data_IF_813036747523
#
_entry.id   IF_813036747523
#
_cell.length_a   1.000
_cell.length_b   1.000
_cell.length_c   1.000
_cell.angle_alpha   90.00
_cell.angle_beta   90.00
_cell.angle_gamma   90.00
#
_symmetry.space_group_name_H-M   'P 1'
#
loop_
_entity.id
_entity.type
_entity.pdbx_description
1 polymer ?
#
# COMPACT_ATOMS: atom_id res chain seq x y z
N UNK A 1 -28.05 -13.18 8.57
CA UNK A 1 -27.67 -12.14 8.24
C UNK A 1 -26.29 -12.24 7.84
N UNK A 2 -25.33 -12.36 7.39
CA UNK A 2 -24.08 -11.94 7.36
C UNK A 2 -23.68 -11.05 7.54
N UNK A 3 -22.46 -10.96 8.73
CA UNK A 3 -21.77 -9.54 8.87
C UNK A 3 -20.87 -9.91 8.29
N UNK A 4 -20.76 -8.68 7.30
CA UNK A 4 -19.38 -8.58 6.41
C UNK A 4 -17.93 -8.41 7.53
N UNK A 5 -16.88 -8.86 6.72
CA UNK A 5 -15.49 -8.57 6.88
C UNK A 5 -15.67 -7.07 6.76
N UNK A 6 -15.98 -6.32 5.94
CA UNK A 6 -16.30 -4.78 5.68
C UNK A 6 -16.74 -4.16 7.04
N UNK A 7 -17.94 -4.80 7.99
CA UNK A 7 -18.60 -4.18 8.72
C UNK A 7 -17.06 -3.83 9.66
N UNK A 8 -16.22 -4.80 9.92
CA UNK A 8 -15.22 -4.64 10.80
C UNK A 8 -13.80 -3.92 10.22
N UNK A 9 -14.02 -2.30 10.57
CA UNK A 9 -12.84 -1.40 10.33
C UNK A 9 -11.79 -1.36 11.01
N UNK A 10 -11.46 -2.42 11.52
CA UNK A 10 -9.91 -2.68 12.05
C UNK A 10 -9.26 -3.15 10.82
N UNK A 11 -7.63 -2.63 11.11
CA UNK A 11 -6.74 -2.59 10.32
C UNK A 11 -5.83 -3.61 10.83
N UNK A 12 -6.46 -5.11 10.71
CA UNK A 12 -5.44 -5.84 11.50
C UNK A 12 -3.79 -6.02 11.40
N UNK A 13 -3.59 -6.28 12.63
CA UNK A 13 -1.88 -6.29 12.20
C UNK A 13 -1.25 -7.34 11.50
N UNK A 14 -2.02 -8.59 10.94
CA UNK A 14 -1.45 -9.47 9.65
C UNK A 14 -2.02 -9.08 8.23
N UNK A 15 -2.29 -7.55 8.40
CA UNK A 15 -2.09 -6.63 7.34
C UNK A 15 -1.20 -6.03 6.59
N UNK A 16 -0.49 -5.73 8.15
CA UNK A 16 0.55 -5.03 8.20
C UNK A 16 1.84 -5.44 7.97
N UNK A 17 2.88 -4.81 6.85
CA UNK A 17 4.00 -4.81 6.87
C UNK A 17 5.09 -4.36 8.47
N UNK A 18 5.46 -5.20 9.16
CA UNK A 18 6.09 -4.19 10.25
C UNK A 18 7.75 -5.01 10.52
N UNK A 19 8.25 -5.96 9.78
CA UNK A 19 9.38 -6.17 9.49
C UNK A 19 10.41 -5.83 9.09
N UNK A 20 11.33 -5.04 8.96
CA UNK A 20 12.41 -4.62 8.61
C UNK A 20 12.93 -5.41 7.36
N UNK A 21 12.77 -6.57 7.78
CA UNK A 21 13.30 -7.95 6.69
C UNK A 21 12.23 -7.88 5.35
N UNK A 22 11.23 -7.60 5.47
CA UNK A 22 10.03 -7.65 4.73
C UNK A 22 10.07 -6.35 4.00
N UNK A 23 10.25 -5.19 4.67
CA UNK A 23 11.06 -3.98 3.84
C UNK A 23 11.84 -3.75 2.78
N UNK A 24 12.65 -4.50 3.20
CA UNK A 24 14.07 -4.43 2.71
C UNK A 24 14.07 -5.79 1.60
N UNK A 25 13.04 -6.82 1.26
CA UNK A 25 12.96 -7.40 0.73
C UNK A 25 11.52 -6.50 -0.74
N UNK A 26 10.98 -6.02 -0.07
CA UNK A 26 10.19 -5.31 -0.93
C UNK A 26 10.74 -4.23 -1.88
N UNK A 27 11.50 -3.38 -1.41
CA UNK A 27 12.42 -2.52 -1.83
C UNK A 27 13.88 -2.85 -3.22
N UNK A 28 13.90 -4.29 -2.37
CA UNK A 28 15.08 -4.92 -3.47
C UNK A 28 14.56 -5.85 -4.59
N UNK A 29 12.96 -6.05 -4.76
CA UNK A 29 12.23 -6.07 -6.25
C UNK A 29 12.41 -4.93 -6.95
N UNK A 30 12.53 -3.87 -6.45
CA UNK A 30 12.85 -2.44 -7.65
C UNK A 30 11.14 -2.50 -8.25
N UNK A 31 10.34 -3.38 -7.71
CA UNK A 31 8.92 -2.45 -9.09
C UNK A 31 7.94 -1.87 -7.94
N UNK A 32 7.98 -0.50 -8.68
CA UNK A 32 7.09 0.73 -8.50
C UNK A 32 6.26 1.30 -9.49
N UNK A 33 5.49 2.20 -8.66
CA UNK A 33 4.73 3.12 -9.45
C UNK A 33 4.30 4.20 -8.75
N UNK A 34 4.76 5.22 -9.19
CA UNK A 34 4.42 6.62 -8.68
C UNK A 34 2.82 7.34 -8.86
N UNK A 35 2.33 7.84 -8.52
CA UNK A 35 1.08 8.50 -8.54
C UNK A 35 0.93 9.69 -7.40
N UNK A 36 1.36 11.44 -8.15
CA UNK A 36 0.96 12.36 -7.49
C UNK A 36 2.68 12.00 -5.69
N UNK A 37 1.76 12.82 -4.54
CA UNK A 37 2.67 12.32 -3.88
C UNK A 37 3.03 11.30 -3.19
N UNK A 38 2.69 10.17 -3.88
CA UNK A 38 2.61 8.73 -3.60
C UNK A 38 3.38 7.44 -4.13
N UNK A 39 4.27 6.70 -3.60
CA UNK A 39 5.28 6.30 -4.46
C UNK A 39 4.76 4.76 -4.01
N UNK A 40 4.42 3.38 -4.81
CA UNK A 40 4.38 2.28 -3.95
C UNK A 40 5.55 1.41 -4.62
N UNK A 41 6.15 1.05 -3.84
CA UNK A 41 6.85 -0.42 -3.97
C UNK A 41 6.25 -2.09 -3.59
N UNK A 42 6.47 -2.90 -4.51
CA UNK A 42 5.82 -4.33 -4.33
C UNK A 42 6.42 -5.64 -4.84
N UNK A 43 6.42 -6.16 -4.42
CA UNK A 43 6.87 -7.71 -4.32
C UNK A 43 5.96 -8.39 -4.07
N UNK A 44 6.30 -9.73 -4.32
CA UNK A 44 5.04 -11.34 -4.15
C UNK A 44 5.54 -11.34 -2.82
N UNK A 45 4.38 -11.82 -1.89
CA UNK A 45 4.44 -12.49 -0.99
C UNK A 45 5.56 -13.51 -0.60
N UNK A 46 6.23 -14.05 0.41
CA UNK A 46 6.63 -15.05 0.56
C UNK A 46 6.07 -16.38 1.20
N UNK A 47 4.79 -15.80 1.79
CA UNK A 47 3.57 -17.14 2.31
C UNK A 47 2.15 -16.17 1.61
N UNK A 48 1.78 -16.89 0.93
CA UNK A 48 0.66 -16.85 -0.21
C UNK A 48 -0.63 -16.07 0.74
N UNK A 49 -1.27 -15.10 1.02
CA UNK A 49 -2.28 -14.76 1.54
C UNK A 49 -3.42 -14.39 1.09
N UNK A 50 -4.53 -14.31 1.25
CA UNK A 50 -5.31 -13.81 0.03
C UNK A 50 -5.40 -12.50 -0.32
N UNK A 51 -4.42 -11.62 0.26
CA UNK A 51 -5.10 -10.24 0.43
C UNK A 51 -3.09 -9.19 0.49
N UNK A 52 -3.40 -8.51 0.02
CA UNK A 52 -1.97 -7.73 -0.24
C UNK A 52 -1.75 -7.07 1.63
N UNK A 53 -0.76 -7.09 2.25
CA UNK A 53 0.05 -6.73 3.20
C UNK A 53 0.34 -5.52 2.77
N UNK A 54 0.52 -4.01 3.65
CA UNK A 54 0.74 -3.00 3.12
C UNK A 54 1.98 -2.26 4.27
N UNK A 55 2.71 -1.88 4.31
CA UNK A 55 3.88 -1.01 5.01
C UNK A 55 3.57 0.50 4.84
N UNK A 56 3.83 1.45 5.11
CA UNK A 56 4.03 2.85 5.14
C UNK A 56 5.25 3.32 5.52
N UNK A 57 5.79 4.08 4.61
CA UNK A 57 7.33 4.87 4.93
C UNK A 57 6.81 6.53 4.87
N UNK A 58 6.82 6.97 5.89
CA UNK A 58 6.97 8.52 5.58
C UNK A 58 8.11 9.14 6.64
N UNK A 59 9.29 10.04 5.72
CA UNK A 59 10.37 10.32 5.87
C UNK A 59 10.35 11.48 6.71
N UNK A 60 11.24 11.83 7.45
CA UNK A 60 11.72 13.28 8.14
C UNK A 60 11.09 14.33 7.03
N UNK A 61 11.42 14.35 5.97
CA UNK A 61 11.40 15.39 4.60
C UNK A 61 9.83 15.81 4.72
N UNK A 62 9.23 14.76 4.89
CA UNK A 62 7.88 14.90 4.63
C UNK A 62 7.16 15.98 6.13
N UNK A 63 7.78 16.11 7.01
CA UNK A 63 7.13 17.17 8.13
C UNK A 63 7.79 16.13 9.35
N UNK A 64 7.38 16.99 10.40
CA UNK A 64 7.52 16.89 12.03
C UNK A 64 6.40 15.22 12.70
N UNK A 65 6.15 15.18 13.26
CA UNK A 65 6.04 13.69 13.95
C UNK A 65 4.21 13.69 13.50
N UNK A 66 3.81 15.04 13.64
CA UNK A 66 2.62 15.44 13.84
C UNK A 66 1.82 14.88 12.30
N UNK A 67 2.79 15.76 11.18
CA UNK A 67 2.35 15.41 9.85
C UNK A 67 2.96 14.22 9.64
N UNK A 68 3.66 13.45 9.90
CA UNK A 68 3.94 12.20 9.12
C UNK A 68 2.74 11.18 10.47
N UNK A 69 2.09 11.28 11.09
CA UNK A 69 0.95 10.54 11.56
C UNK A 69 -0.12 11.11 11.01
N UNK A 70 -0.57 11.91 10.46
CA UNK A 70 -1.37 12.67 9.64
C UNK A 70 -1.33 11.60 8.32
N UNK A 71 -0.66 11.47 7.96
CA UNK A 71 -0.25 10.48 5.95
C UNK A 71 -0.36 9.37 6.95
N UNK A 72 0.32 8.80 7.87
CA UNK A 72 0.12 6.72 7.88
C UNK A 72 -1.70 6.89 8.55
N UNK A 73 -2.27 7.61 9.21
CA UNK A 73 -3.87 7.32 9.04
C UNK A 73 -3.89 7.79 8.06
N UNK A 74 -3.85 8.45 7.44
CA UNK A 74 -4.84 8.89 6.01
C UNK A 74 -4.55 7.65 5.20
N UNK A 75 -3.41 7.40 4.72
CA UNK A 75 -3.21 5.86 4.04
C UNK A 75 -3.52 4.53 5.09
N UNK A 76 -3.51 4.34 6.42
CA UNK A 76 -4.19 3.37 6.84
C UNK A 76 -5.97 3.25 6.34
N UNK A 77 -6.27 4.31 6.48
CA UNK A 77 -7.79 4.89 6.47
C UNK A 77 -7.85 4.59 5.21
N UNK A 78 -7.33 4.81 3.44
CA UNK A 78 -7.50 4.50 2.28
C UNK A 78 -7.37 3.22 2.31
N UNK A 79 -6.37 2.45 2.91
CA UNK A 79 -6.19 1.17 2.25
C UNK A 79 -7.69 0.25 3.59
N UNK A 80 -7.69 0.51 4.07
CA UNK A 80 -8.95 -0.39 5.11
C UNK A 80 -10.10 0.12 4.03
N UNK A 81 -10.52 1.12 3.44
CA UNK A 81 -11.68 1.26 2.68
C UNK A 81 -11.63 0.49 1.53
N UNK A 82 -10.60 0.14 1.13
CA UNK A 82 -10.08 -0.48 -0.54
C UNK A 82 -9.66 -1.75 -0.79
N UNK A 83 -9.49 -2.26 0.69
CA UNK A 83 -8.89 -3.75 0.62
C UNK A 83 -9.44 -4.70 0.25
N UNK A 84 -10.76 -4.60 -0.03
CA UNK A 84 -12.08 -5.79 -0.88
C UNK A 84 -11.44 -5.30 -2.74
N UNK A 85 -11.25 -4.54 -2.88
CA UNK A 85 -11.00 -4.22 -3.96
C UNK A 85 -9.92 -4.70 -4.82
N UNK A 86 -8.70 -4.58 -3.68
CA UNK A 86 -7.69 -5.55 -3.98
C UNK A 86 -7.58 -6.74 -3.40
N UNK A 87 -8.16 -7.01 -2.93
CA UNK A 87 -8.11 -8.76 -2.23
C UNK A 87 -7.85 -9.40 -3.34
N UNK A 88 -7.62 -10.86 -2.90
CA UNK A 88 -6.54 -11.43 -3.77
C UNK A 88 -5.56 -11.55 -4.64
N UNK A 89 -4.99 -10.02 -4.45
CA UNK A 89 -3.91 -9.88 -4.52
C UNK A 89 -3.23 -10.34 -3.36
N UNK A 90 -1.70 -11.17 -3.72
CA UNK A 90 -0.60 -12.13 -3.28
C UNK A 90 0.53 -10.93 -2.87
N UNK A 91 0.48 -9.94 -3.10
CA UNK A 91 1.62 -9.15 -2.68
C UNK A 91 2.02 -8.31 -1.57
N UNK A 92 3.13 -7.81 -0.96
CA UNK A 92 3.56 -6.91 -0.04
C UNK A 92 3.63 -5.60 -0.78
N UNK A 93 3.01 -4.72 -0.06
CA UNK A 93 3.64 -3.31 -1.34
C UNK A 93 3.72 -2.08 0.43
N UNK A 94 4.61 -1.31 -0.38
CA UNK A 94 5.47 0.13 0.79
C UNK A 94 5.06 1.17 0.30
N UNK A 95 3.91 1.88 1.09
CA UNK A 95 3.75 3.16 0.16
C UNK A 95 4.32 4.03 0.61
N UNK A 96 5.15 5.19 0.31
CA UNK A 96 6.21 5.82 0.11
C UNK A 96 5.54 7.34 0.13
N UNK A 97 5.65 8.23 1.53
CA UNK A 97 5.35 9.38 0.81
C UNK A 97 6.09 10.43 0.29
N UNK A 98 6.19 10.76 -0.90
CA UNK A 98 7.23 12.14 -1.65
C UNK A 98 6.46 13.49 -1.30
N UNK A 99 5.72 13.68 -1.19
CA UNK A 99 5.25 14.99 -0.80
C UNK A 99 5.61 15.76 0.67
N UNK A 100 5.98 17.10 0.55
CA UNK A 100 6.41 17.80 1.82
C UNK A 100 4.79 18.11 2.49
N UNK A 101 4.94 18.52 3.65
CA UNK A 101 3.68 19.01 4.61
C UNK A 101 2.69 17.91 4.78
N UNK A 102 1.37 18.10 5.32
CA UNK A 102 0.30 17.57 6.08
C UNK A 102 -0.57 17.07 4.71
N UNK A 103 -0.93 15.80 4.54
CA UNK A 103 -2.05 15.74 3.75
C UNK A 103 -3.32 16.90 3.69
N UNK A 104 -3.65 16.60 2.41
CA UNK A 104 -4.73 17.60 2.22
C UNK A 104 -6.01 17.09 2.53
N UNK A 105 -7.00 18.29 3.06
CA UNK A 105 -8.08 17.61 4.24
C UNK A 105 -8.84 17.41 3.53
N UNK A 106 -10.56 16.98 4.20
CA UNK A 106 -11.48 16.92 3.56
C UNK A 106 -11.85 15.54 3.13
N UNK A 107 -13.55 15.24 2.87
CA UNK A 107 -13.71 13.72 1.77
C UNK A 107 -13.42 13.43 0.52
N UNK A 108 -13.50 14.91 0.06
CA UNK A 108 -12.69 14.54 -1.47
C UNK A 108 -11.13 13.79 -1.73
N UNK A 109 -10.31 14.72 -0.73
CA UNK A 109 -8.69 14.49 -1.18
C UNK A 109 -8.42 12.99 -0.14
N UNK A 110 -9.56 12.36 0.67
CA UNK A 110 -9.61 11.03 1.42
C UNK A 110 -9.67 10.27 0.14
N UNK A 111 -10.83 10.48 -0.81
CA UNK A 111 -11.43 9.81 -1.54
C UNK A 111 -10.44 9.00 -2.71
N UNK A 112 -9.67 10.34 -3.14
CA UNK A 112 -8.72 10.35 -4.20
C UNK A 112 -7.42 9.88 -3.58
N UNK A 113 -7.12 9.57 -2.06
CA UNK A 113 -6.13 8.85 -1.85
C UNK A 113 -6.59 7.37 -1.98
N UNK A 114 -7.80 7.10 -1.78
CA UNK A 114 -8.09 5.52 -2.22
C UNK A 114 -8.03 5.14 -3.34
N UNK A 115 -8.81 5.90 -4.47
CA UNK A 115 -8.89 5.71 -5.98
C UNK A 115 -7.14 5.31 -6.01
N UNK A 116 -5.85 6.90 -5.86
CA UNK A 116 -4.71 7.01 -6.36
C UNK A 116 -3.91 5.47 -5.32
N UNK A 117 -4.59 4.70 -4.32
CA UNK A 117 -4.46 3.20 -3.78
C UNK A 117 -4.47 1.90 -4.71
N UNK A 118 -5.72 2.13 -4.75
CA UNK A 118 -6.38 1.21 -5.52
C UNK A 118 -5.50 1.18 -7.34
N UNK A 119 -5.34 2.39 -7.90
CA UNK A 119 -4.51 2.43 -9.21
C UNK A 119 -2.91 1.42 -9.16
N UNK A 120 -2.56 2.28 -8.03
CA UNK A 120 -1.20 1.81 -7.53
C UNK A 120 -0.79 0.55 -7.42
N UNK A 121 -1.71 -0.59 -6.37
CA UNK A 121 -1.56 -1.53 -6.05
C UNK A 121 -1.44 -2.40 -7.27
N UNK A 122 -3.12 -2.03 -8.35
CA UNK A 122 -3.30 -2.99 -9.41
C UNK A 122 -1.62 -2.43 -10.56
N UNK A 123 -1.34 -1.66 -10.56
CA UNK A 123 -0.19 -1.51 -11.49
C UNK A 123 0.72 -2.27 -10.78
N UNK A 124 1.15 -2.03 -9.79
CA UNK A 124 2.67 -2.72 -8.86
C UNK A 124 2.08 -3.87 -9.37
N UNK A 125 0.72 -4.60 -9.37
CA UNK A 125 0.93 -6.22 -9.02
C UNK A 125 1.24 -6.51 -10.72
N UNK A 126 0.60 -5.50 -11.48
CA UNK A 126 0.90 -5.95 -13.13
C UNK A 126 2.47 -6.13 -13.42
N UNK A 127 3.10 -5.73 -13.09
CA UNK A 127 4.33 -5.06 -13.03
C UNK A 127 4.90 -6.28 -12.40
N UNK A 128 4.93 -7.05 -11.28
CA UNK A 128 5.18 -7.89 -10.72
C UNK A 128 5.05 -9.32 -11.69
N UNK A 129 3.56 -9.16 -12.24
CA UNK A 129 3.21 -10.36 -12.85
C UNK A 129 3.65 -10.49 -14.55
N UNK A 130 4.45 -8.89 -15.16
CA UNK A 130 4.74 -9.30 -16.29
C UNK A 130 6.41 -9.83 -15.84
N UNK A 131 7.14 -9.02 -14.93
CA UNK A 131 8.59 -9.57 -14.76
C UNK A 131 8.24 -11.13 -14.45
N UNK A 132 7.44 -12.25 -14.12
CA UNK A 132 7.09 -13.50 -13.24
C UNK A 132 7.08 -13.62 -14.97
N UNK A 133 6.55 -13.30 -15.84
CA UNK A 133 6.21 -14.11 -16.73
C UNK A 133 7.93 -14.11 -17.95
N UNK A 134 8.69 -12.95 -17.96
CA UNK A 134 9.83 -12.47 -18.72
C UNK A 134 10.37 -14.03 -18.35
N UNK A 135 10.76 -14.02 -16.50
CA UNK A 135 11.67 -14.92 -16.16
C UNK A 135 11.32 -16.59 -16.46
N UNK A 136 9.85 -16.41 -16.86
CA UNK A 136 9.54 -18.21 -17.29
C UNK A 136 9.22 -18.57 -18.60
N UNK A 137 9.53 -17.43 -18.98
CA UNK A 137 9.76 -17.68 -20.93
C UNK A 137 11.17 -18.05 -21.39
N UNK A 138 11.97 -17.99 -20.73
CA UNK A 138 13.72 -18.32 -21.11
C UNK A 138 13.66 -20.03 -21.11
#
# INVERSE_FOLDING_TARGET
>A
MVITPETNFHFPRKLRLLRTADFYRVYKQKHSVAIGPLIIYGAEQTISLSHPRIGISVSRRVGNAVVRNQWKRRLREAFRQVRCEVAFTNVDVIVVVRATGKPAAGQKAAHDTEQDLVVLIKRVVAKICTSRREQNTC
#
